data_IF_372692077170
#
_entry.id   IF_372692077170
#
_cell.length_a   1.000
_cell.length_b   1.000
_cell.length_c   1.000
_cell.angle_alpha   90.00
_cell.angle_beta   90.00
_cell.angle_gamma   90.00
#
_symmetry.space_group_name_H-M   'P 1'
#
loop_
_entity.id
_entity.type
_entity.pdbx_description
1 polymer ?
#
# COMPACT_ATOMS: atom_id res chain seq x y z
N UNK A 1 -20.86 -3.94 40.95
CA UNK A 1 -20.14 -2.99 41.49
C UNK A 1 -21.52 -2.49 42.30
N UNK A 2 -22.24 -2.88 43.94
CA UNK A 2 -21.40 -2.22 44.99
C UNK A 2 -21.42 -1.20 45.40
N UNK A 3 -22.09 -0.70 46.40
CA UNK A 3 -22.41 0.56 46.73
C UNK A 3 -23.30 1.37 47.23
N UNK A 4 -24.11 1.73 48.58
CA UNK A 4 -23.45 1.55 49.94
C UNK A 4 -24.78 2.25 50.43
N UNK A 5 -24.98 2.73 52.04
CA UNK A 5 -25.49 2.87 52.86
C UNK A 5 -25.55 4.17 53.34
N UNK A 6 -26.94 4.44 54.53
CA UNK A 6 -26.73 5.17 55.81
C UNK A 6 -28.84 5.41 55.07
N UNK A 7 -29.54 5.34 56.43
CA UNK A 7 -29.15 5.45 58.07
C UNK A 7 -29.70 6.80 59.24
N UNK A 8 -30.23 6.76 59.61
CA UNK A 8 -30.26 7.77 61.19
C UNK A 8 -31.52 8.52 61.35
N UNK A 9 -32.31 9.04 61.92
CA UNK A 9 -33.02 8.83 63.26
C UNK A 9 -34.18 9.69 63.40
N UNK A 10 -35.18 9.33 64.00
CA UNK A 10 -36.01 9.38 65.15
C UNK A 10 -35.54 9.92 66.74
N UNK A 11 -36.78 10.17 67.22
CA UNK A 11 -37.06 11.21 68.09
C UNK A 11 -38.46 12.14 68.37
N UNK A 12 -39.59 11.64 68.72
CA UNK A 12 -40.17 11.27 69.91
C UNK A 12 -39.61 12.35 71.13
N UNK A 13 -41.10 12.74 71.77
CA UNK A 13 -40.82 13.53 72.85
C UNK A 13 -42.24 14.20 73.40
N UNK A 14 -43.24 13.72 73.82
CA UNK A 14 -43.65 14.12 74.56
C UNK A 14 -43.80 13.89 76.15
N UNK A 15 -44.70 15.35 77.56
CA UNK A 15 -44.56 15.13 78.58
C UNK A 15 -45.52 15.64 79.31
N UNK A 16 -45.87 15.21 80.20
CA UNK A 16 -47.26 15.20 80.84
C UNK A 16 -47.51 15.55 81.77
N UNK A 17 -48.18 16.24 82.83
CA UNK A 17 -48.43 16.24 84.50
C UNK A 17 -47.14 17.03 85.04
N UNK A 18 -47.45 17.82 86.30
CA UNK A 18 -48.72 17.24 87.54
C UNK A 18 -49.19 18.81 88.41
N UNK A 19 -50.05 18.51 89.24
CA UNK A 19 -50.57 18.99 90.24
C UNK A 19 -49.56 19.04 91.71
N UNK A 20 -49.76 19.91 92.74
CA UNK A 20 -50.15 20.03 93.95
C UNK A 20 -50.57 21.44 94.62
N UNK A 21 -51.90 21.55 95.20
CA UNK A 21 -52.07 21.42 96.52
C UNK A 21 -52.02 22.15 97.28
N UNK A 22 -53.02 22.19 98.18
CA UNK A 22 -53.03 23.40 99.47
C UNK A 22 -52.47 23.03 100.90
N UNK A 23 -52.05 24.14 102.06
CA UNK A 23 -52.41 23.67 103.31
C UNK A 23 -53.15 25.00 103.97
N UNK A 24 -53.81 24.84 105.13
CA UNK A 24 -54.30 25.55 106.06
C UNK A 24 -53.77 26.12 107.01
N UNK A 25 -54.02 27.66 108.08
CA UNK A 25 -54.06 27.26 109.01
C UNK A 25 -53.89 28.84 110.24
N UNK A 26 -54.86 28.59 111.03
CA UNK A 26 -55.33 29.78 112.13
C UNK A 26 -54.94 30.78 112.09
N UNK A 27 -55.94 31.87 113.07
CA UNK A 27 -56.13 32.39 114.18
C UNK A 27 -55.67 34.09 114.90
N UNK A 28 -57.15 34.61 115.37
CA UNK A 28 -56.93 35.26 115.96
C UNK A 28 -56.94 36.75 115.91
N UNK A 29 -58.26 37.45 116.49
CA UNK A 29 -57.68 39.18 116.81
C UNK A 29 -58.28 39.89 116.09
N UNK A 30 -59.85 40.25 116.33
CA UNK A 30 -61.04 40.71 115.90
C UNK A 30 -61.16 42.20 115.39
N UNK A 31 -60.84 43.14 116.58
CA UNK A 31 -61.17 44.60 116.45
C UNK A 31 -59.80 45.62 116.63
N UNK A 32 -58.51 45.18 116.83
CA UNK A 32 -58.09 47.04 116.63
C UNK A 32 -57.24 46.48 115.00
N UNK A 33 -57.83 45.60 113.88
CA UNK A 33 -57.10 45.46 112.71
C UNK A 33 -58.15 46.03 111.80
N UNK A 34 -59.32 46.27 112.22
CA UNK A 34 -60.41 46.93 111.27
C UNK A 34 -59.86 48.35 111.19
N UNK A 35 -59.86 49.36 111.92
CA UNK A 35 -59.18 50.57 111.92
C UNK A 35 -58.27 50.91 110.81
N UNK A 36 -57.30 50.08 111.02
CA UNK A 36 -55.96 50.33 110.04
C UNK A 36 -56.34 49.36 108.58
N UNK A 37 -57.33 48.40 108.31
CA UNK A 37 -57.55 47.75 107.31
C UNK A 37 -58.39 48.77 106.59
N UNK A 38 -59.14 49.43 107.35
CA UNK A 38 -60.15 50.55 106.78
C UNK A 38 -59.88 51.72 106.29
N UNK A 39 -58.26 51.61 106.40
CA UNK A 39 -57.27 52.97 105.83
C UNK A 39 -57.07 52.19 105.03
N UNK A 40 -56.39 51.35 104.96
CA UNK A 40 -55.40 50.59 103.69
C UNK A 40 -56.80 49.63 102.90
N UNK A 41 -57.49 49.60 103.25
CA UNK A 41 -58.90 49.29 102.21
C UNK A 41 -59.46 50.56 101.72
N UNK A 42 -59.47 51.44 102.23
CA UNK A 42 -59.85 53.21 101.50
C UNK A 42 -58.65 53.37 100.99
N UNK A 43 -57.33 53.29 101.03
CA UNK A 43 -56.47 53.38 100.47
C UNK A 43 -56.59 52.45 98.99
N UNK A 44 -56.64 51.53 99.14
CA UNK A 44 -56.40 50.31 98.19
C UNK A 44 -57.45 50.57 97.05
N UNK A 45 -59.32 50.81 97.62
CA UNK A 45 -60.40 51.15 97.47
C UNK A 45 -60.25 52.57 96.29
N UNK A 46 -59.41 53.56 96.63
CA UNK A 46 -58.74 54.86 96.02
C UNK A 46 -57.88 54.71 95.15
N UNK A 47 -57.19 53.67 95.38
CA UNK A 47 -56.12 52.93 94.43
C UNK A 47 -56.26 52.11 92.78
N UNK A 48 -57.64 51.25 93.33
CA UNK A 48 -58.31 50.43 92.64
C UNK A 48 -58.21 50.84 91.06
N UNK A 49 -58.82 52.25 90.96
CA UNK A 49 -58.93 52.94 90.08
C UNK A 49 -57.55 52.50 89.03
N UNK A 50 -56.71 53.39 89.30
CA UNK A 50 -55.57 53.29 88.97
C UNK A 50 -54.56 51.72 88.87
N UNK A 51 -54.84 50.66 90.10
CA UNK A 51 -54.26 49.65 89.62
C UNK A 51 -55.04 49.17 88.58
N UNK A 52 -56.36 49.00 88.49
CA UNK A 52 -57.06 47.92 87.19
C UNK A 52 -56.81 49.40 85.90
N UNK A 53 -56.66 50.55 85.86
CA UNK A 53 -56.15 50.57 84.95
C UNK A 53 -54.55 50.66 84.42
N UNK A 54 -53.74 50.00 85.26
CA UNK A 54 -52.60 50.01 85.09
C UNK A 54 -52.25 48.91 84.78
N UNK A 55 -53.05 48.07 84.90
CA UNK A 55 -53.45 46.67 84.47
C UNK A 55 -54.02 46.11 83.12
N UNK A 56 -55.02 47.07 83.02
CA UNK A 56 -55.60 46.91 81.42
C UNK A 56 -54.69 47.78 80.57
N UNK A 57 -53.61 48.63 80.95
CA UNK A 57 -52.75 49.61 80.02
C UNK A 57 -51.46 49.05 79.57
N UNK A 58 -51.40 47.59 80.16
CA UNK A 58 -50.39 46.85 80.81
C UNK A 58 -50.93 45.32 79.74
N UNK A 59 -52.03 44.88 80.55
CA UNK A 59 -52.47 44.00 79.21
C UNK A 59 -52.96 44.57 77.75
N UNK A 60 -53.28 45.76 77.73
CA UNK A 60 -53.66 46.63 76.49
C UNK A 60 -52.07 46.37 75.78
N UNK A 61 -51.13 46.85 76.34
CA UNK A 61 -49.76 47.12 75.59
C UNK A 61 -48.92 45.62 75.47
N UNK A 62 -49.23 44.71 75.97
CA UNK A 62 -49.07 43.14 76.31
C UNK A 62 -49.57 42.78 74.35
N UNK A 63 -51.22 42.81 74.36
CA UNK A 63 -51.88 42.42 73.50
C UNK A 63 -51.53 43.09 72.26
N UNK A 64 -51.05 44.18 71.98
CA UNK A 64 -50.52 45.15 71.05
C UNK A 64 -49.54 44.62 70.60
N UNK A 65 -48.48 44.74 71.61
CA UNK A 65 -47.16 43.96 71.21
C UNK A 65 -47.41 42.71 70.38
N UNK A 66 -48.29 41.39 71.35
CA UNK A 66 -48.66 40.23 70.22
C UNK A 66 -49.21 40.60 69.01
N UNK A 67 -50.07 41.31 68.55
CA UNK A 67 -50.36 41.98 67.01
C UNK A 67 -49.44 41.96 66.31
N UNK A 68 -48.74 42.99 66.99
CA UNK A 68 -47.62 43.49 66.18
C UNK A 68 -46.46 42.56 65.54
N UNK A 69 -46.61 41.78 66.81
CA UNK A 69 -45.64 40.37 66.44
C UNK A 69 -46.20 39.67 65.11
N UNK A 70 -47.39 39.39 65.47
CA UNK A 70 -48.22 38.02 64.77
C UNK A 70 -48.17 38.92 63.15
N UNK A 71 -48.34 40.45 63.33
CA UNK A 71 -48.67 41.43 61.55
C UNK A 71 -47.64 40.77 61.13
N UNK A 72 -46.34 41.23 61.38
CA UNK A 72 -44.90 41.03 61.11
C UNK A 72 -44.56 39.03 60.26
N UNK A 73 -45.35 38.55 61.18
CA UNK A 73 -45.09 37.00 61.09
C UNK A 73 -46.21 36.78 60.09
N UNK A 74 -47.01 37.48 59.71
CA UNK A 74 -48.25 37.17 58.56
C UNK A 74 -47.65 37.82 57.69
N UNK A 75 -46.95 39.06 57.40
CA UNK A 75 -46.69 39.49 56.68
C UNK A 75 -45.41 38.72 55.15
N UNK A 76 -44.43 38.39 56.35
CA UNK A 76 -43.58 37.06 56.05
C UNK A 76 -43.38 36.62 55.59
N UNK A 77 -44.87 35.40 55.85
CA UNK A 77 -45.67 34.50 55.77
C UNK A 77 -46.18 34.35 54.05
N UNK A 78 -46.71 35.84 53.64
CA UNK A 78 -46.96 36.18 52.77
C UNK A 78 -46.15 36.52 51.18
N UNK A 79 -45.02 36.95 52.41
CA UNK A 79 -43.67 37.28 51.43
C UNK A 79 -43.04 36.17 50.45
N UNK A 80 -43.08 34.92 51.89
CA UNK A 80 -42.48 33.81 51.54
C UNK A 80 -43.51 32.75 50.80
N UNK A 81 -44.51 33.27 51.12
CA UNK A 81 -46.18 32.52 49.67
C UNK A 81 -45.81 32.88 48.51
N UNK A 82 -45.48 33.93 48.45
CA UNK A 82 -45.40 34.79 47.12
C UNK A 82 -44.58 33.75 46.09
N UNK A 83 -43.06 34.17 47.08
CA UNK A 83 -41.94 33.76 46.73
C UNK A 83 -41.90 32.52 46.12
N UNK A 84 -42.70 31.32 46.73
CA UNK A 84 -42.81 29.98 46.68
C UNK A 84 -43.61 29.84 45.44
N UNK A 85 -44.88 30.67 45.49
CA UNK A 85 -45.47 30.86 44.00
C UNK A 85 -44.92 30.83 43.15
N UNK A 86 -44.20 32.23 42.79
CA UNK A 86 -43.30 32.22 41.49
C UNK A 86 -42.41 30.99 41.47
N UNK A 87 -41.99 30.55 42.56
CA UNK A 87 -40.75 29.08 42.26
C UNK A 87 -41.65 27.96 41.81
N UNK A 88 -42.72 27.83 42.08
CA UNK A 88 -43.49 26.76 41.22
C UNK A 88 -44.33 27.22 39.96
N UNK A 89 -44.44 27.95 39.55
CA UNK A 89 -44.59 28.35 38.04
C UNK A 89 -42.91 28.64 37.25
N UNK A 90 -42.19 28.80 38.10
CA UNK A 90 -40.89 28.34 37.08
C UNK A 90 -41.15 26.94 37.11
N UNK A 91 -41.04 26.62 37.76
CA UNK A 91 -41.06 24.57 37.61
C UNK A 91 -41.55 24.29 36.85
N UNK A 92 -42.85 24.68 36.98
CA UNK A 92 -44.26 23.97 35.60
C UNK A 92 -43.45 24.44 34.45
N UNK A 93 -42.86 25.66 34.26
CA UNK A 93 -42.68 26.06 33.00
C UNK A 93 -41.01 25.14 32.24
N UNK A 94 -40.48 25.05 33.26
CA UNK A 94 -39.10 24.31 33.19
C UNK A 94 -39.61 22.68 33.00
N UNK A 95 -40.70 22.27 33.96
CA UNK A 95 -41.44 20.50 33.81
C UNK A 95 -41.92 20.92 31.84
N UNK A 96 -42.30 21.86 31.47
CA UNK A 96 -43.14 21.64 30.20
C UNK A 96 -41.93 21.77 28.79
N UNK A 97 -41.00 22.53 29.56
CA UNK A 97 -39.96 22.45 28.46
C UNK A 97 -39.13 21.30 28.17
N UNK A 98 -38.77 20.64 29.68
CA UNK A 98 -38.10 19.23 29.45
C UNK A 98 -39.14 18.13 28.70
N UNK A 99 -40.22 18.53 28.97
CA UNK A 99 -41.41 17.70 28.36
C UNK A 99 -41.21 17.54 26.40
N UNK A 100 -41.32 18.94 26.53
CA UNK A 100 -40.83 19.19 24.71
C UNK A 100 -39.17 18.61 24.27
N UNK A 101 -38.26 18.78 25.02
CA UNK A 101 -37.23 18.26 24.71
C UNK A 101 -37.34 16.52 24.80
N UNK A 102 -37.39 16.24 25.41
CA UNK A 102 -38.02 14.17 25.74
C UNK A 102 -38.62 14.13 24.54
N UNK A 103 -39.69 14.27 24.40
CA UNK A 103 -40.19 14.27 22.68
C UNK A 103 -39.45 14.58 21.50
N UNK A 104 -38.74 15.68 21.41
CA UNK A 104 -37.68 15.95 19.97
C UNK A 104 -36.63 14.94 20.20
N UNK A 105 -35.69 14.43 21.16
CA UNK A 105 -34.83 13.44 21.55
C UNK A 105 -35.41 12.00 21.32
N UNK A 106 -36.84 11.71 21.44
CA UNK A 106 -37.18 10.27 20.81
C UNK A 106 -37.48 10.18 19.47
N UNK A 107 -38.32 11.52 19.14
CA UNK A 107 -38.03 11.60 17.23
C UNK A 107 -36.38 11.77 16.48
N UNK A 108 -35.63 11.89 17.08
CA UNK A 108 -34.01 12.20 16.53
C UNK A 108 -33.59 10.77 16.84
N UNK A 109 -33.89 9.99 17.70
CA UNK A 109 -33.41 8.50 18.31
C UNK A 109 -34.26 7.40 16.97
N UNK A 110 -35.39 7.85 16.59
CA UNK A 110 -36.32 7.38 16.21
C UNK A 110 -35.48 7.33 14.31
N UNK A 111 -35.35 8.65 13.92
CA UNK A 111 -34.26 9.32 12.80
C UNK A 111 -33.20 7.77 12.41
N UNK A 112 -32.51 8.71 13.55
CA UNK A 112 -31.21 7.97 13.54
C UNK A 112 -31.26 6.23 13.61
N UNK A 113 -32.44 5.81 14.11
CA UNK A 113 -32.31 4.33 14.00
C UNK A 113 -32.63 3.80 12.32
N UNK A 114 -33.75 4.58 11.72
CA UNK A 114 -34.23 4.75 10.57
C UNK A 114 -32.94 4.88 9.75
N UNK A 115 -32.25 5.64 9.84
CA UNK A 115 -31.26 6.14 8.91
C UNK A 115 -29.83 5.04 9.04
N UNK A 116 -29.61 4.06 10.08
CA UNK A 116 -28.76 3.36 10.64
C UNK A 116 -29.29 2.04 9.81
N UNK A 117 -30.20 1.60 9.83
CA UNK A 117 -30.71 0.81 9.27
C UNK A 117 -30.41 0.40 7.48
N UNK A 118 -30.80 2.02 7.05
CA UNK A 118 -30.82 2.11 5.45
C UNK A 118 -29.24 2.61 5.11
N UNK A 119 -28.77 2.62 5.63
CA UNK A 119 -26.77 2.50 5.87
C UNK A 119 -26.73 1.42 5.86
N UNK A 120 -26.67 0.44 6.28
CA UNK A 120 -26.77 -0.84 6.91
C UNK A 120 -27.31 -1.73 5.39
N UNK A 121 -28.12 -1.79 5.20
CA UNK A 121 -29.19 -2.68 4.04
C UNK A 121 -27.75 -1.72 2.78
N UNK A 122 -27.68 -0.79 2.56
CA UNK A 122 -27.22 0.26 1.12
C UNK A 122 -25.61 -0.49 1.53
N UNK A 123 -24.73 -0.66 2.38
CA UNK A 123 -23.33 -1.38 2.70
C UNK A 123 -23.93 -2.68 1.95
N UNK A 124 -24.74 -3.98 2.83
CA UNK A 124 -25.09 -4.99 1.89
C UNK A 124 -24.87 -4.95 0.82
N UNK A 125 -25.99 -3.92 0.28
CA UNK A 125 -25.95 -4.20 -1.25
C UNK A 125 -24.84 -4.00 -1.81
N UNK A 126 -24.30 -2.90 -1.95
CA UNK A 126 -22.95 -2.42 -2.54
C UNK A 126 -21.96 -4.04 -1.99
N UNK A 127 -21.93 -4.48 -1.29
CA UNK A 127 -20.75 -5.51 -1.40
C UNK A 127 -21.42 -6.70 -1.84
N UNK A 128 -22.32 -6.96 -2.39
CA UNK A 128 -23.40 -8.02 -2.87
C UNK A 128 -22.86 -7.69 -5.00
N UNK A 129 -22.84 -6.39 -5.11
CA UNK A 129 -22.55 -5.78 -6.25
C UNK A 129 -20.91 -6.17 -6.76
N UNK A 130 -20.15 -5.51 -5.85
CA UNK A 130 -18.70 -5.94 -5.43
C UNK A 130 -18.38 -7.13 -5.60
N UNK A 131 -19.30 -8.39 -4.78
CA UNK A 131 -18.62 -9.75 -5.15
C UNK A 131 -19.12 -10.27 -6.56
N UNK A 132 -20.12 -10.21 -7.12
CA UNK A 132 -20.50 -10.19 -8.53
C UNK A 132 -19.70 -10.01 -9.41
N UNK A 133 -19.34 -8.57 -9.47
CA UNK A 133 -18.38 -7.61 -10.94
C UNK A 133 -17.29 -8.28 -10.44
N UNK A 134 -16.44 -9.33 -9.50
CA UNK A 134 -15.19 -9.70 -9.01
C UNK A 134 -15.50 -11.38 -9.78
N UNK A 135 -16.65 -11.78 -9.95
CA UNK A 135 -16.92 -13.25 -10.41
C UNK A 135 -17.41 -12.84 -12.15
N UNK A 136 -17.70 -11.93 -12.39
CA UNK A 136 -17.65 -11.07 -13.81
C UNK A 136 -16.22 -11.06 -14.67
N UNK A 137 -15.61 -10.30 -13.83
CA UNK A 137 -14.12 -9.89 -13.96
C UNK A 137 -13.53 -11.03 -14.16
N UNK A 138 -13.47 -12.74 -13.31
CA UNK A 138 -13.02 -13.72 -13.04
C UNK A 138 -13.65 -14.38 -14.26
N UNK A 139 -14.99 -14.41 -14.94
CA UNK A 139 -15.19 -15.23 -16.38
C UNK A 139 -14.76 -14.63 -16.98
N UNK A 140 -14.34 -13.14 -17.00
CA UNK A 140 -14.20 -12.42 -18.80
C UNK A 140 -12.88 -12.81 -18.42
N UNK A 141 -11.89 -12.73 -17.32
CA UNK A 141 -10.39 -13.29 -17.63
C UNK A 141 -11.11 -14.98 -17.96
N UNK A 142 -11.18 -16.06 -17.65
CA UNK A 142 -11.65 -16.99 -18.01
C UNK A 142 -12.25 -17.18 -19.49
N UNK A 143 -12.72 -16.25 -20.30
CA UNK A 143 -13.28 -16.50 -21.24
C UNK A 143 -12.34 -15.87 -22.36
N UNK A 144 -11.37 -14.79 -22.09
CA UNK A 144 -10.23 -14.32 -22.64
C UNK A 144 -9.03 -15.20 -22.60
N UNK A 145 -9.10 -15.72 -21.46
CA UNK A 145 -7.83 -17.13 -21.51
C UNK A 145 -8.03 -18.56 -21.66
N UNK A 146 -9.23 -19.28 -21.60
CA UNK A 146 -9.72 -19.96 -22.00
C UNK A 146 -9.71 -20.83 -23.23
N UNK A 147 -10.07 -19.78 -24.48
CA UNK A 147 -10.41 -20.10 -25.57
C UNK A 147 -8.31 -20.44 -26.35
N UNK A 148 -7.74 -20.04 -25.53
CA UNK A 148 -6.79 -20.32 -25.87
C UNK A 148 -5.73 -21.90 -25.66
N UNK A 149 -5.74 -22.22 -27.22
CA UNK A 149 -5.55 -23.72 -27.21
C UNK A 149 -3.60 -23.16 -27.08
N UNK A 150 -3.39 -23.54 -25.89
CA UNK A 150 -1.83 -23.18 -26.03
C UNK A 150 -0.97 -24.00 -26.58
N UNK A 151 -0.62 -23.92 -27.61
CA UNK A 151 0.77 -24.28 -28.40
C UNK A 151 1.59 -24.25 -27.43
N UNK A 152 1.63 -25.55 -26.88
CA UNK A 152 2.51 -25.35 -25.51
C UNK A 152 4.03 -25.65 -26.18
N UNK A 153 4.33 -24.29 -26.60
CA UNK A 153 5.82 -23.93 -26.58
C UNK A 153 6.60 -25.09 -25.75
N UNK A 154 7.48 -25.82 -26.12
CA UNK A 154 8.36 -26.92 -25.25
C UNK A 154 10.04 -26.15 -25.03
N UNK A 155 10.48 -25.94 -24.41
CA UNK A 155 11.69 -25.55 -23.97
C UNK A 155 12.57 -26.29 -24.81
N UNK A 156 12.51 -27.24 -24.97
CA UNK A 156 12.92 -28.12 -26.41
C UNK A 156 13.23 -27.51 -27.45
N UNK A 157 11.85 -27.24 -28.16
CA UNK A 157 11.31 -26.25 -29.08
C UNK A 157 12.59 -24.42 -29.35
N UNK A 158 12.28 -24.07 -28.03
CA UNK A 158 12.73 -22.93 -27.79
C UNK A 158 14.97 -22.81 -27.75
N UNK A 159 15.20 -23.95 -27.18
CA UNK A 159 16.72 -24.30 -27.19
C UNK A 159 16.98 -24.76 -28.96
N UNK A 160 16.46 -25.32 -29.15
CA UNK A 160 16.46 -25.80 -30.46
C UNK A 160 16.57 -24.97 -32.10
N UNK A 161 16.03 -23.90 -31.76
CA UNK A 161 15.96 -22.49 -32.49
C UNK A 161 16.87 -21.81 -32.09
N UNK A 162 17.17 -21.83 -30.52
CA UNK A 162 18.68 -21.15 -30.63
C UNK A 162 19.48 -21.58 -31.50
N UNK A 163 20.02 -22.91 -31.00
CA UNK A 163 21.00 -23.65 -31.09
C UNK A 163 21.33 -23.46 -32.89
N UNK A 164 19.94 -23.81 -33.57
CA UNK A 164 19.89 -23.16 -35.07
C UNK A 164 20.61 -21.74 -35.18
N UNK A 165 20.23 -20.83 -34.41
CA UNK A 165 20.48 -19.68 -34.14
C UNK A 165 21.95 -19.21 -34.94
N UNK A 166 22.75 -20.31 -33.02
CA UNK A 166 24.00 -20.09 -33.64
C UNK A 166 24.81 -20.85 -34.28
N UNK A 167 24.28 -21.78 -34.82
CA UNK A 167 24.67 -22.39 -36.11
C UNK A 167 24.65 -21.29 -37.13
N UNK A 168 23.42 -21.17 -37.46
CA UNK A 168 23.74 -19.42 -38.50
C UNK A 168 24.73 -18.89 -38.40
N UNK A 169 24.74 -18.18 -37.01
CA UNK A 169 25.71 -17.10 -36.59
C UNK A 169 27.27 -17.81 -37.12
N UNK A 170 27.68 -19.04 -36.37
CA UNK A 170 28.69 -19.44 -36.51
C UNK A 170 29.05 -20.07 -38.87
N UNK A 171 28.15 -20.02 -38.85
CA UNK A 171 28.42 -20.57 -40.82
C UNK A 171 28.66 -19.19 -41.61
N UNK A 172 28.03 -18.19 -41.31
CA UNK A 172 28.32 -17.00 -41.67
C UNK A 172 29.61 -16.27 -41.03
N UNK A 173 30.28 -16.41 -40.08
CA UNK A 173 31.51 -15.83 -39.55
C UNK A 173 32.27 -16.57 -39.60
N UNK A 174 32.54 -18.22 -40.37
CA UNK A 174 33.27 -19.22 -40.71
C UNK A 174 33.36 -19.13 -42.75
N UNK A 175 33.03 -18.13 -43.03
CA UNK A 175 32.75 -18.10 -44.61
C UNK A 175 34.12 -18.15 -45.16
N UNK A 176 34.70 -19.13 -45.80
CA UNK A 176 36.00 -18.97 -46.42
C UNK A 176 35.98 -18.08 -47.32
N UNK A 177 34.98 -17.66 -48.06
CA UNK A 177 34.92 -16.55 -49.11
C UNK A 177 35.48 -15.15 -47.94
N UNK A 178 35.53 -14.83 -46.93
CA UNK A 178 36.28 -13.39 -46.67
C UNK A 178 37.55 -13.43 -46.46
N UNK A 179 37.57 -12.47 -47.26
CA UNK A 179 39.58 -12.19 -46.91
C UNK A 179 39.71 -11.21 -46.08
N UNK A 180 40.47 -11.80 -45.05
CA UNK A 180 41.20 -11.00 -44.15
C UNK A 180 41.32 -9.86 -44.18
N UNK A 181 41.28 -8.50 -43.83
CA UNK A 181 41.46 -7.09 -44.45
C UNK A 181 42.83 -6.87 -43.95
N UNK A 182 43.88 -6.33 -44.45
CA UNK A 182 45.05 -6.06 -43.86
C UNK A 182 45.38 -5.32 -42.31
N UNK A 183 44.08 -5.03 -42.31
CA UNK A 183 43.87 -4.57 -40.72
C UNK A 183 44.00 -5.25 -39.63
N UNK A 184 43.25 -6.04 -39.96
CA UNK A 184 43.17 -7.66 -39.00
C UNK A 184 44.28 -8.82 -38.96
N UNK A 185 45.42 -8.47 -39.89
CA UNK A 185 46.58 -9.16 -39.87
C UNK A 185 47.13 -9.48 -39.20
N UNK A 186 47.22 -8.96 -38.16
CA UNK A 186 47.48 -9.44 -36.85
C UNK A 186 47.56 -10.31 -35.89
N UNK A 187 45.70 -10.60 -35.46
CA UNK A 187 44.91 -11.76 -35.40
C UNK A 187 45.16 -12.99 -36.11
N UNK A 188 45.02 -14.29 -35.12
CA UNK A 188 44.67 -15.38 -35.57
C UNK A 188 43.65 -15.55 -36.28
N UNK A 189 43.25 -16.57 -37.46
CA UNK A 189 41.97 -16.99 -38.68
C UNK A 189 41.05 -16.87 -36.85
N UNK A 190 41.41 -18.02 -36.48
CA UNK A 190 41.08 -18.18 -35.12
C UNK A 190 39.68 -17.02 -34.30
N UNK A 191 40.40 -16.40 -33.89
CA UNK A 191 40.74 -15.26 -32.73
C UNK A 191 39.51 -14.05 -33.67
N UNK A 192 39.78 -13.93 -34.97
CA UNK A 192 39.42 -13.11 -36.06
C UNK A 192 37.66 -13.65 -36.11
N UNK A 193 37.55 -15.17 -35.98
CA UNK A 193 36.24 -15.83 -36.14
C UNK A 193 35.15 -15.57 -35.48
N UNK A 194 35.97 -15.79 -33.89
CA UNK A 194 35.39 -15.94 -32.59
C UNK A 194 34.65 -13.86 -32.45
N UNK A 195 35.71 -13.02 -33.00
CA UNK A 195 34.98 -11.77 -32.87
C UNK A 195 33.67 -11.67 -34.27
N UNK A 196 34.38 -12.19 -35.27
CA UNK A 196 32.69 -12.03 -36.28
C UNK A 196 31.61 -12.48 -35.56
N UNK A 197 31.86 -13.36 -34.80
CA UNK A 197 30.44 -14.60 -34.49
C UNK A 197 30.27 -13.34 -33.00
N UNK A 198 30.76 -12.79 -32.21
CA UNK A 198 30.60 -11.34 -31.11
C UNK A 198 30.17 -10.39 -32.01
N UNK A 199 30.34 -9.80 -33.04
CA UNK A 199 29.96 -8.42 -33.58
C UNK A 199 28.38 -8.92 -33.96
N UNK A 200 27.66 -10.03 -34.88
CA UNK A 200 26.78 -10.33 -35.23
C UNK A 200 25.73 -10.90 -34.04
N UNK A 201 25.96 -11.61 -33.28
CA UNK A 201 25.57 -11.95 -32.00
C UNK A 201 25.10 -10.53 -31.45
N UNK A 202 25.83 -9.93 -31.00
CA UNK A 202 25.81 -8.33 -30.69
C UNK A 202 24.50 -7.61 -31.17
N UNK A 203 24.71 -7.75 -32.68
CA UNK A 203 24.08 -7.37 -33.50
C UNK A 203 22.35 -7.64 -32.93
N UNK A 204 22.15 -8.96 -33.48
CA UNK A 204 20.78 -9.51 -33.28
C UNK A 204 20.58 -9.16 -31.79
N UNK A 205 21.48 -9.27 -30.83
CA UNK A 205 21.13 -9.53 -30.02
C UNK A 205 20.31 -7.78 -29.20
N UNK A 206 21.09 -6.63 -30.03
CA UNK A 206 20.71 -5.21 -29.57
C UNK A 206 19.21 -5.14 -30.06
N UNK A 207 19.22 -5.48 -31.52
CA UNK A 207 18.52 -4.95 -32.50
C UNK A 207 16.80 -6.02 -32.43
N UNK A 208 16.94 -7.37 -31.77
CA UNK A 208 16.28 -8.33 -31.88
C UNK A 208 16.21 -9.00 -30.42
N UNK A 209 17.01 -9.71 -30.49
CA UNK A 209 16.43 -10.74 -28.76
C UNK A 209 16.41 -10.09 -27.24
N UNK A 210 16.88 -8.38 -27.05
CA UNK A 210 16.79 -7.82 -25.59
C UNK A 210 15.72 -7.23 -26.38
N UNK A 211 14.94 -6.90 -27.20
CA UNK A 211 13.61 -6.15 -27.06
C UNK A 211 12.74 -6.96 -26.91
N UNK A 212 11.36 -6.11 -26.37
CA UNK A 212 10.62 -6.62 -25.78
C UNK A 212 9.35 -6.37 -26.77
N UNK A 213 9.62 -7.54 -27.76
CA UNK A 213 8.82 -7.13 -29.16
C UNK A 213 7.47 -7.82 -28.75
N UNK A 214 6.51 -7.60 -29.75
CA UNK A 214 5.22 -8.48 -29.50
C UNK A 214 4.50 -8.80 -31.15
N UNK A 215 5.83 -8.17 -32.41
CA UNK A 215 5.11 -8.91 -33.26
C UNK A 215 4.49 -7.81 -34.58
N UNK A 216 3.85 -6.16 -33.97
CA UNK A 216 3.75 -4.95 -34.79
C UNK A 216 4.60 -4.49 -35.68
N UNK A 217 4.89 -4.76 -37.13
CA UNK A 217 5.31 -3.97 -38.37
C UNK A 217 5.95 -2.57 -37.81
N UNK A 218 6.88 -2.21 -38.10
CA UNK A 218 7.14 -1.05 -38.15
C UNK A 218 7.45 -0.53 -39.83
N UNK A 219 6.21 0.15 -39.90
CA UNK A 219 5.95 0.37 -41.54
C UNK A 219 6.56 1.81 -41.72
N UNK A 220 8.02 1.06 -42.25
CA UNK A 220 9.22 2.70 -42.49
C UNK A 220 8.37 3.28 -43.68
N UNK A 221 7.14 3.85 -43.78
CA UNK A 221 6.93 5.22 -44.86
C UNK A 221 7.32 6.11 -44.11
N UNK A 222 8.05 6.64 -44.29
CA UNK A 222 8.75 8.45 -43.34
C UNK A 222 7.68 9.36 -44.28
N UNK A 223 7.01 9.03 -44.82
CA UNK A 223 6.15 10.35 -45.20
C UNK A 223 5.10 10.30 -44.07
N UNK A 224 4.14 9.55 -43.78
CA UNK A 224 3.28 9.99 -43.01
C UNK A 224 2.52 9.64 -41.60
N UNK A 225 3.22 8.44 -41.06
CA UNK A 225 2.47 8.16 -39.85
C UNK A 225 3.58 8.00 -38.55
N UNK A 226 4.23 8.91 -37.83
CA UNK A 226 4.63 8.42 -37.04
C UNK A 226 3.75 7.83 -35.21
N UNK A 227 2.74 7.38 -35.44
CA UNK A 227 2.04 6.74 -34.36
C UNK A 227 1.94 5.02 -34.43
N UNK A 228 2.36 4.07 -35.69
CA UNK A 228 2.12 2.89 -35.41
C UNK A 228 3.60 2.31 -34.45
N UNK A 229 4.79 2.81 -35.32
CA UNK A 229 6.44 2.61 -35.12
C UNK A 229 6.54 2.64 -33.39
N UNK A 230 5.23 3.49 -32.92
CA UNK A 230 5.43 3.51 -31.19
C UNK A 230 4.68 2.67 -30.49
N UNK A 231 3.99 1.68 -31.05
CA UNK A 231 3.17 0.74 -30.66
C UNK A 231 4.14 -0.46 -30.27
N UNK A 232 4.76 -1.16 -30.23
CA UNK A 232 5.50 -2.17 -30.12
C UNK A 232 6.46 -1.94 -29.40
N UNK A 233 7.16 -0.69 -29.42
CA UNK A 233 8.03 0.36 -28.29
C UNK A 233 7.52 0.37 -27.41
N UNK A 234 6.06 0.75 -27.08
CA UNK A 234 5.07 1.06 -25.90
C UNK A 234 4.80 0.18 -25.25
N UNK A 235 4.20 -1.46 -25.92
CA UNK A 235 3.83 -2.33 -25.26
C UNK A 235 5.18 -2.63 -24.96
N UNK A 236 6.22 -2.57 -24.95
CA UNK A 236 7.09 -3.18 -24.19
C UNK A 236 7.75 -2.06 -23.07
N UNK A 237 8.28 -0.83 -23.43
CA UNK A 237 7.87 -0.15 -22.35
C UNK A 237 7.00 -0.06 -21.08
N UNK A 238 5.61 -0.32 -21.49
CA UNK A 238 4.30 -0.62 -20.49
C UNK A 238 4.74 -1.69 -19.87
N UNK A 239 5.43 -2.98 -20.33
CA UNK A 239 6.02 -4.28 -19.82
C UNK A 239 6.77 -3.82 -18.87
N UNK A 240 8.20 -3.15 -19.33
CA UNK A 240 9.09 -2.71 -18.40
C UNK A 240 8.24 -2.18 -17.24
N UNK A 241 8.03 -0.81 -17.27
CA UNK A 241 6.96 -0.38 -16.36
C UNK A 241 6.90 -1.58 -15.21
N UNK A 242 5.47 -2.40 -15.54
CA UNK A 242 4.99 -3.21 -14.79
C UNK A 242 5.64 -4.01 -13.83
N UNK A 243 7.33 -3.96 -14.42
CA UNK A 243 8.23 -5.06 -13.64
C UNK A 243 8.80 -3.84 -12.65
N UNK A 244 8.80 -2.74 -12.86
CA UNK A 244 9.60 -1.73 -12.34
C UNK A 244 8.99 -1.73 -11.24
N UNK A 245 7.32 -1.57 -11.34
CA UNK A 245 6.56 -1.06 -10.56
C UNK A 245 5.89 -2.66 -9.13
N UNK A 246 7.28 -3.84 -9.47
CA UNK A 246 6.89 -5.06 -9.01
C UNK A 246 5.77 -5.97 -9.05
N UNK A 247 4.72 -5.59 -10.29
CA UNK A 247 4.02 -6.59 -10.83
C UNK A 247 3.74 -8.00 -10.61
N UNK A 248 2.80 -9.00 -10.30
CA UNK A 248 3.49 -9.70 -10.44
C UNK A 248 3.52 -10.73 -11.93
N UNK A 249 4.55 -11.17 -12.01
CA UNK A 249 4.64 -12.06 -13.41
C UNK A 249 3.65 -12.32 -13.91
N UNK A 250 3.15 -13.30 -13.19
CA UNK A 250 1.71 -14.14 -13.71
C UNK A 250 1.06 -12.68 -14.11
N UNK A 251 0.52 -11.77 -13.61
CA UNK A 251 -0.29 -11.34 -13.99
C UNK A 251 0.52 -10.34 -15.41
N UNK A 252 2.13 -9.96 -15.96
CA UNK A 252 2.48 -9.31 -16.75
C UNK A 252 2.35 -10.21 -18.03
N UNK A 253 2.40 -12.00 -17.77
CA UNK A 253 2.49 -12.94 -18.18
C UNK A 253 1.35 -13.28 -18.99
N UNK A 254 0.35 -12.98 -18.22
CA UNK A 254 -1.64 -12.83 -18.85
C UNK A 254 -1.92 -11.68 -19.58
N UNK A 255 -1.13 -11.02 -19.62
CA UNK A 255 -1.14 -9.31 -20.15
C UNK A 255 -0.45 -9.46 -21.35
N UNK A 256 0.58 -9.88 -21.08
CA UNK A 256 1.72 -10.07 -22.49
C UNK A 256 0.65 -11.40 -23.77
N UNK A 257 0.11 -12.73 -23.15
CA UNK A 257 -0.30 -13.47 -23.94
C UNK A 257 -1.82 -12.89 -24.68
N UNK A 258 -2.38 -11.68 -23.42
CA UNK A 258 -3.95 -11.30 -24.02
C UNK A 258 -3.29 -10.19 -25.20
N UNK A 259 -2.30 -9.69 -25.00
CA UNK A 259 -1.85 -8.57 -26.07
C UNK A 259 -1.40 -9.17 -27.54
N UNK A 260 -0.75 -10.63 -27.23
CA UNK A 260 -0.34 -11.51 -28.24
C UNK A 260 -1.84 -11.06 -29.20
N UNK A 261 -2.71 -12.46 -28.63
CA UNK A 261 -4.00 -12.44 -29.08
C UNK A 261 -4.74 -11.46 -29.84
N UNK A 262 -4.63 -10.29 -29.08
CA UNK A 262 -5.62 -9.40 -30.06
C UNK A 262 -4.73 -8.99 -30.95
N UNK A 263 -3.25 -8.81 -31.29
CA UNK A 263 -2.59 -8.69 -32.68
C UNK A 263 -2.70 -9.61 -33.58
N UNK A 264 -2.81 -10.99 -33.49
CA UNK A 264 -2.82 -12.49 -33.90
C UNK A 264 -4.27 -12.01 -34.67
N UNK A 265 -5.63 -11.27 -33.81
CA UNK A 265 -6.55 -10.54 -35.00
C UNK A 265 -6.81 -9.72 -35.59
N UNK A 266 -5.64 -8.72 -35.94
CA UNK A 266 -5.23 -7.86 -36.74
C UNK A 266 -4.64 -8.36 -38.24
N UNK A 267 -4.31 -9.36 -37.62
CA UNK A 267 -2.90 -10.27 -39.14
C UNK A 267 -1.27 -9.88 -38.86
N UNK A 268 -0.97 -10.83 -38.70
CA UNK A 268 0.63 -10.67 -38.82
C UNK A 268 1.34 -9.87 -39.20
N UNK A 269 2.36 -8.61 -38.60
CA UNK A 269 2.68 -7.86 -39.50
C UNK A 269 4.15 -8.14 -39.77
N UNK A 270 4.90 -8.05 -41.03
CA UNK A 270 6.05 -8.67 -41.00
C UNK A 270 6.96 -7.67 -39.88
N UNK A 271 7.94 -9.16 -39.35
CA UNK A 271 8.65 -8.29 -38.68
C UNK A 271 9.48 -7.05 -38.90
N UNK A 272 10.06 -6.22 -38.30
CA UNK A 272 10.92 -5.25 -38.90
C UNK A 272 12.28 -5.27 -38.26
N UNK A 273 13.35 -6.31 -38.93
CA UNK A 273 14.37 -6.68 -39.31
C UNK A 273 15.52 -5.79 -39.84
N UNK A 274 15.03 -4.65 -40.48
CA UNK A 274 15.79 -3.93 -41.52
C UNK A 274 17.27 -3.61 -40.84
N UNK A 275 17.08 -2.83 -39.31
CA UNK A 275 18.29 -2.75 -38.90
C UNK A 275 19.83 -3.47 -38.91
N UNK A 276 19.27 -4.84 -38.27
CA UNK A 276 19.85 -5.76 -37.65
C UNK A 276 20.01 -6.52 -39.58
N UNK A 277 19.70 -6.61 -40.16
CA UNK A 277 20.04 -6.77 -41.17
C UNK A 277 21.06 -6.06 -42.04
N UNK A 278 20.89 -4.44 -42.28
CA UNK A 278 21.60 -3.75 -42.73
C UNK A 278 23.06 -3.82 -41.84
N UNK A 279 23.41 -3.86 -40.58
CA UNK A 279 24.42 -3.50 -39.67
C UNK A 279 25.09 -4.50 -39.85
N UNK A 280 24.55 -6.46 -39.88
CA UNK A 280 24.82 -7.37 -40.41
C UNK A 280 25.75 -7.25 -41.42
N UNK A 281 25.16 -6.60 -42.61
CA UNK A 281 25.36 -6.56 -43.93
C UNK A 281 26.49 -5.78 -43.91
N UNK A 282 26.29 -4.39 -43.09
CA UNK A 282 27.63 -3.19 -43.58
C UNK A 282 29.19 -4.11 -43.04
N UNK A 283 28.75 -4.71 -41.91
CA UNK A 283 30.27 -5.51 -41.04
C UNK A 283 30.71 -6.52 -42.05
N UNK A 284 29.61 -7.43 -42.70
CA UNK A 284 30.34 -8.54 -43.41
C UNK A 284 30.71 -8.04 -44.92
N UNK A 285 30.28 -6.95 -45.59
CA UNK A 285 30.69 -6.75 -47.09
C UNK A 285 31.65 -6.25 -47.35
N UNK A 286 33.22 -5.51 -45.92
CA UNK A 286 33.68 -5.16 -46.52
C UNK A 286 35.13 -6.73 -46.84
N UNK A 287 34.58 -7.70 -46.21
CA UNK A 287 35.12 -8.98 -46.35
C UNK A 287 34.94 -9.92 -47.35
N UNK A 288 33.57 -9.48 -48.32
CA UNK A 288 33.46 -10.27 -49.26
C UNK A 288 34.51 -10.53 -50.13
N UNK A 289 34.79 -11.49 -51.31
CA UNK A 289 35.45 -11.68 -52.27
C UNK A 289 34.94 -11.02 -53.55
N UNK A 290 35.43 -10.15 -54.21
CA UNK A 290 35.28 -9.62 -55.70
C UNK A 290 34.63 -10.93 -56.50
N UNK A 291 34.01 -11.10 -57.77
CA UNK A 291 33.29 -11.88 -58.33
C UNK A 291 32.39 -13.19 -56.87
N UNK A 292 31.85 -12.75 -55.60
CA UNK A 292 30.97 -13.75 -55.62
C UNK A 292 29.84 -13.34 -55.40
N UNK A 293 28.83 -14.29 -55.09
CA UNK A 293 27.59 -13.73 -55.23
C UNK A 293 27.14 -13.21 -53.77
N UNK A 294 26.78 -11.62 -53.52
CA UNK A 294 26.56 -10.64 -52.51
C UNK A 294 25.36 -11.14 -52.54
N UNK A 295 24.47 -11.58 -53.44
CA UNK A 295 22.69 -11.76 -52.94
C UNK A 295 22.68 -12.94 -52.22
N UNK A 296 23.59 -14.22 -52.20
CA UNK A 296 23.38 -15.14 -51.46
C UNK A 296 23.76 -14.36 -50.01
N UNK A 297 24.93 -13.74 -49.38
CA UNK A 297 25.07 -13.17 -48.39
C UNK A 297 24.16 -12.48 -47.42
N UNK A 298 22.66 -11.85 -48.84
CA UNK A 298 21.86 -10.87 -48.43
C UNK A 298 21.30 -11.78 -48.02
N UNK A 299 20.73 -13.08 -48.76
CA UNK A 299 19.94 -13.68 -48.29
C UNK A 299 19.89 -14.58 -46.99
N UNK A 300 21.30 -15.38 -46.41
CA UNK A 300 21.72 -15.64 -45.12
C UNK A 300 21.59 -14.61 -44.19
N UNK A 301 21.82 -13.42 -44.37
CA UNK A 301 21.51 -12.47 -43.23
C UNK A 301 20.24 -12.04 -43.30
N UNK A 302 19.52 -11.78 -44.16
CA UNK A 302 17.87 -12.05 -43.18
C UNK A 302 17.28 -13.25 -42.81
N UNK A 303 17.63 -14.35 -43.70
CA UNK A 303 16.75 -15.51 -42.81
C UNK A 303 17.58 -15.57 -41.27
N UNK A 304 18.86 -15.48 -41.02
CA UNK A 304 19.38 -15.41 -39.71
C UNK A 304 18.50 -14.55 -38.64
N UNK A 305 18.21 -13.19 -39.07
CA UNK A 305 17.58 -12.05 -38.69
C UNK A 305 16.12 -12.29 -38.35
N UNK A 306 15.45 -12.90 -39.89
CA UNK A 306 13.92 -13.54 -39.65
C UNK A 306 14.00 -14.43 -38.50
N UNK A 307 14.55 -15.77 -38.01
CA UNK A 307 15.03 -16.63 -37.29
C UNK A 307 14.91 -15.77 -36.23
N UNK A 308 15.95 -15.11 -35.92
CA UNK A 308 15.86 -14.48 -34.36
C UNK A 308 14.79 -13.71 -33.79
N UNK A 309 14.19 -12.96 -34.98
CA UNK A 309 12.76 -12.56 -34.81
C UNK A 309 11.65 -13.34 -34.45
N UNK A 310 11.56 -14.74 -35.38
CA UNK A 310 10.68 -15.96 -34.41
C UNK A 310 10.84 -16.34 -33.51
N UNK A 311 12.36 -16.47 -33.22
CA UNK A 311 12.62 -17.00 -31.74
C UNK A 311 12.60 -15.92 -30.89
N UNK A 312 12.64 -14.84 -30.73
CA UNK A 312 12.15 -13.89 -30.10
C UNK A 312 10.05 -14.08 -29.33
N UNK A 313 9.97 -13.80 -30.89
CA UNK A 313 7.91 -13.41 -30.46
C UNK A 313 8.00 -15.43 -30.16
N UNK A 314 8.40 -16.51 -30.21
CA UNK A 314 7.83 -17.44 -29.47
C UNK A 314 8.27 -17.38 -27.99
N UNK A 315 9.80 -16.94 -27.72
CA UNK A 315 9.97 -16.65 -26.23
C UNK A 315 9.08 -15.72 -25.26
N UNK A 316 8.52 -15.02 -26.15
CA UNK A 316 7.47 -13.82 -25.95
C UNK A 316 5.69 -14.70 -25.80
N UNK A 317 5.48 -15.30 -26.10
CA UNK A 317 4.52 -16.44 -26.28
C UNK A 317 4.37 -17.07 -25.24
N UNK A 318 5.24 -17.45 -24.51
CA UNK A 318 5.15 -18.42 -23.54
C UNK A 318 4.87 -17.68 -21.65
N UNK A 319 4.18 -18.33 -21.18
CA UNK A 319 3.73 -18.18 -19.48
C UNK A 319 5.40 -17.69 -18.80
N UNK A 320 6.58 -18.25 -19.74
CA UNK A 320 7.73 -18.31 -18.92
C UNK A 320 8.38 -17.31 -19.67
N UNK A 321 9.11 -16.43 -18.84
CA UNK A 321 9.94 -15.43 -18.73
C UNK A 321 11.38 -15.66 -19.62
N UNK A 322 11.87 -15.44 -21.15
CA UNK A 322 13.20 -15.66 -21.24
C UNK A 322 13.83 -14.89 -21.85
N UNK A 323 15.01 -14.70 -21.37
CA UNK A 323 16.32 -13.84 -21.68
C UNK A 323 17.53 -14.22 -22.35
N UNK A 324 18.17 -13.23 -23.00
CA UNK A 324 19.28 -14.13 -23.62
C UNK A 324 20.31 -12.97 -23.43
N UNK A 325 20.98 -13.38 -22.40
CA UNK A 325 22.08 -12.52 -21.27
C UNK A 325 23.59 -12.90 -21.93
N UNK A 326 24.41 -11.68 -22.12
CA UNK A 326 25.99 -11.65 -22.94
C UNK A 326 26.11 -11.55 -21.09
N UNK A 327 27.41 -12.35 -21.02
CA UNK A 327 28.32 -11.66 -20.04
C UNK A 327 29.39 -10.80 -20.12
N UNK A 328 29.89 -9.75 -19.52
CA UNK A 328 30.99 -8.86 -19.60
C UNK A 328 31.88 -9.31 -19.76
N UNK A 329 32.91 -8.62 -20.61
CA UNK A 329 34.12 -8.59 -21.05
C UNK A 329 34.71 -8.12 -20.01
N UNK A 330 36.22 -8.71 -18.89
CA UNK A 330 36.81 -9.06 -18.34
C UNK A 330 36.41 -9.67 -17.22
N UNK A 331 35.02 -10.09 -17.44
CA UNK A 331 34.38 -11.23 -15.87
C UNK A 331 35.31 -11.99 -15.67
N UNK A 332 35.38 -12.48 -14.33
CA UNK A 332 35.04 -13.49 -14.07
C UNK A 332 34.36 -14.74 -14.03
N UNK A 333 34.43 -15.88 -14.66
CA UNK A 333 33.02 -16.92 -14.57
C UNK A 333 33.37 -18.23 -13.96
N UNK A 334 32.82 -18.90 -12.93
CA UNK A 334 32.71 -20.16 -12.33
C UNK A 334 32.39 -21.25 -13.69
N UNK A 335 33.32 -21.91 -14.06
CA UNK A 335 33.13 -23.14 -14.84
C UNK A 335 32.09 -24.04 -14.14
N UNK A 336 32.23 -23.76 -12.69
CA UNK A 336 31.09 -24.88 -11.90
C UNK A 336 29.48 -24.33 -11.74
N UNK A 337 29.07 -23.47 -12.23
CA UNK A 337 28.12 -22.33 -12.55
C UNK A 337 27.34 -22.94 -13.64
N UNK A 338 27.71 -23.36 -14.67
CA UNK A 338 27.57 -23.78 -16.28
C UNK A 338 26.43 -22.57 -16.56
N UNK A 339 26.64 -21.53 -16.60
CA UNK A 339 26.04 -20.06 -17.29
C UNK A 339 26.91 -19.66 -18.11
N UNK A 340 28.58 -20.42 -17.89
CA UNK A 340 29.23 -19.65 -19.43
C UNK A 340 30.03 -21.18 -19.73
N UNK A 341 30.30 -21.56 -21.15
CA UNK A 341 31.14 -22.18 -21.13
C UNK A 341 31.98 -21.70 -22.41
N UNK A 342 33.65 -22.29 -21.61
CA UNK A 342 34.80 -21.45 -22.82
C UNK A 342 34.89 -22.67 -23.81
N UNK A 343 35.06 -21.88 -25.39
CA UNK A 343 35.38 -22.59 -26.62
C UNK A 343 36.88 -22.22 -26.91
N UNK A 344 37.16 -21.28 -26.44
CA UNK A 344 39.03 -21.41 -26.80
C UNK A 344 39.86 -19.89 -25.96
N UNK A 345 40.65 -19.86 -25.79
CA UNK A 345 41.58 -18.95 -25.35
C UNK A 345 42.65 -17.73 -26.52
N UNK A 346 42.29 -16.92 -26.38
CA UNK A 346 42.32 -15.92 -27.27
C UNK A 346 43.72 -16.05 -27.10
N UNK A 347 44.50 -15.87 -28.63
CA UNK A 347 45.99 -16.20 -28.49
C UNK A 347 46.61 -17.59 -28.20
N UNK A 348 45.76 -18.51 -28.00
CA UNK A 348 46.01 -19.67 -27.17
C UNK A 348 46.65 -19.61 -26.05
N UNK A 349 47.46 -20.87 -25.35
CA UNK A 349 48.30 -21.20 -23.83
C UNK A 349 46.90 -21.70 -23.01
N UNK A 350 47.30 -21.58 -21.56
CA UNK A 350 46.54 -22.18 -20.67
C UNK A 350 44.56 -21.62 -20.62
N UNK A 351 43.66 -22.18 -20.31
CA UNK A 351 42.70 -21.74 -20.38
C UNK A 351 42.62 -20.57 -18.96
N UNK A 352 41.94 -19.16 -18.64
CA UNK A 352 41.98 -18.59 -17.88
C UNK A 352 40.03 -18.22 -17.77
N UNK A 353 39.73 -17.99 -16.64
CA UNK A 353 38.52 -17.78 -16.26
C UNK A 353 38.24 -16.19 -16.77
N UNK A 354 38.91 -15.38 -17.12
CA UNK A 354 38.31 -13.90 -17.56
C UNK A 354 38.18 -14.32 -18.93
N UNK A 355 37.13 -13.58 -19.41
CA UNK A 355 36.06 -13.30 -20.35
C UNK A 355 36.74 -12.34 -21.53
N UNK A 356 37.37 -13.02 -22.64
CA UNK A 356 38.09 -12.19 -23.29
C UNK A 356 37.06 -11.78 -24.53
N UNK A 357 35.96 -12.53 -25.04
CA UNK A 357 35.09 -11.85 -26.31
C UNK A 357 33.95 -13.25 -25.70
N UNK A 358 32.84 -12.60 -25.49
CA UNK A 358 31.36 -13.48 -25.42
C UNK A 358 30.60 -13.14 -27.20
N UNK A 359 30.87 -14.40 -27.33
CA UNK A 359 30.23 -14.28 -28.77
C UNK A 359 29.02 -15.02 -29.12
N UNK A 360 28.75 -15.61 -27.87
CA UNK A 360 27.25 -15.99 -27.83
C UNK A 360 26.62 -15.51 -26.62
N UNK A 361 25.66 -15.43 -26.27
CA UNK A 361 24.92 -14.98 -25.32
C UNK A 361 24.31 -16.49 -24.40
N UNK A 362 23.73 -16.35 -23.01
CA UNK A 362 23.33 -17.80 -22.12
C UNK A 362 21.68 -17.29 -23.13
N UNK A 363 21.09 -18.69 -22.87
CA UNK A 363 19.45 -18.64 -22.74
C UNK A 363 19.09 -19.43 -21.64
N UNK A 364 18.23 -17.82 -21.01
CA UNK A 364 18.12 -17.86 -19.57
C UNK A 364 16.38 -18.11 -19.74
N UNK A 365 15.79 -18.96 -18.41
CA UNK A 365 14.45 -19.31 -17.99
C UNK A 365 14.22 -18.54 -16.66
N UNK A 366 13.20 -17.77 -16.70
CA UNK A 366 12.83 -16.96 -14.97
C UNK A 366 11.56 -17.93 -15.32
N UNK A 367 11.43 -18.67 -14.15
CA UNK A 367 10.07 -18.84 -13.48
C UNK A 367 9.90 -18.53 -12.22
N UNK A 368 8.84 -18.24 -12.05
CA UNK A 368 8.08 -17.70 -10.56
C UNK A 368 7.79 -18.73 -9.62
N UNK A 369 8.24 -19.22 -8.81
CA UNK A 369 7.67 -19.58 -7.67
C UNK A 369 7.47 -19.08 -6.48
N UNK A 370 6.25 -18.55 -6.15
CA UNK A 370 5.12 -18.07 -4.94
C UNK A 370 5.55 -16.67 -5.66
N UNK A 371 6.96 -16.12 -4.89
CA UNK A 371 7.23 -14.82 -5.06
C UNK A 371 9.09 -14.59 -5.24
N UNK A 372 9.64 -15.84 -5.16
CA UNK A 372 11.19 -15.56 -6.10
C UNK A 372 11.18 -16.27 -7.68
N UNK A 373 11.47 -15.28 -8.23
CA UNK A 373 11.97 -15.55 -9.80
C UNK A 373 13.70 -16.74 -9.54
N UNK A 374 13.29 -17.73 -9.74
CA UNK A 374 14.39 -18.39 -9.86
C UNK A 374 14.88 -18.79 -11.89
N UNK A 375 15.85 -18.36 -11.91
CA UNK A 375 16.45 -18.48 -13.05
C UNK A 375 17.11 -19.80 -13.22
N UNK A 376 16.71 -20.30 -14.87
CA UNK A 376 17.61 -21.79 -15.20
C UNK A 376 18.27 -21.43 -16.06
N UNK A 377 19.59 -21.72 -16.48
CA UNK A 377 20.52 -21.48 -17.92
C UNK A 377 19.67 -22.87 -18.60
N UNK A 378 19.25 -22.57 -19.98
CA UNK A 378 18.79 -23.35 -20.66
C UNK A 378 20.08 -23.84 -21.84
N UNK A 379 20.72 -22.35 -22.23
CA UNK A 379 21.97 -22.85 -23.20
C UNK A 379 23.23 -21.96 -22.39
N UNK A 380 24.18 -22.48 -21.88
CA UNK A 380 25.17 -21.35 -21.69
C UNK A 380 25.84 -20.16 -23.11
N UNK A 381 26.19 -19.45 -22.37
CA UNK A 381 26.72 -18.46 -22.99
C UNK A 381 28.23 -18.73 -23.46
N UNK A 382 28.34 -18.27 -24.79
CA UNK A 382 29.74 -19.30 -25.51
C UNK A 382 30.99 -18.14 -25.61
N UNK A 383 31.93 -18.67 -24.51
CA UNK A 383 32.95 -17.57 -24.52
C UNK A 383 34.28 -17.81 -25.36
N UNK A 384 35.27 -16.93 -25.37
CA UNK A 384 36.41 -17.05 -25.08
C UNK A 384 37.02 -16.01 -24.26
N UNK A 385 38.21 -17.04 -23.66
CA UNK A 385 38.99 -16.65 -22.80
C UNK A 385 40.33 -15.51 -22.57
N UNK A 386 41.20 -15.01 -22.10
CA UNK A 386 41.90 -14.78 -21.85
C UNK A 386 43.13 -15.99 -21.56
N UNK A 387 43.95 -16.21 -22.30
CA UNK A 387 45.58 -17.16 -21.59
C UNK A 387 45.67 -16.42 -20.17
N UNK A 388 45.85 -17.94 -19.82
CA UNK A 388 46.26 -17.45 -18.21
C UNK A 388 47.95 -16.44 -17.84
N UNK A 389 47.80 -15.38 -17.83
CA UNK A 389 48.96 -14.85 -17.63
C UNK A 389 50.01 -15.79 -17.01
N UNK A 390 50.80 -15.86 -17.95
CA UNK A 390 52.44 -16.69 -17.40
C UNK A 390 53.21 -16.13 -16.44
N UNK A 391 52.80 -16.32 -14.63
CA UNK A 391 53.43 -15.55 -13.93
C UNK A 391 54.67 -15.90 -14.16
N UNK A 392 55.66 -15.91 -15.09
CA UNK A 392 56.89 -15.89 -14.77
C UNK A 392 57.35 -15.18 -13.77
N UNK A 393 57.81 -15.29 -12.86
CA UNK A 393 58.24 -14.32 -11.50
C UNK A 393 59.31 -13.80 -12.68
N UNK A 394 58.85 -12.51 -12.41
CA UNK A 394 60.28 -11.46 -12.54
C UNK A 394 61.40 -11.31 -11.58
N UNK A 395 61.74 -12.95 -11.66
CA UNK A 395 63.13 -12.97 -10.95
C UNK A 395 64.46 -12.14 -12.17
N UNK A 396 64.44 -11.29 -12.17
CA UNK A 396 65.55 -10.84 -12.61
C UNK A 396 65.70 -9.22 -12.12
N UNK A 397 65.39 -9.30 -11.34
CA UNK A 397 66.19 -7.82 -10.43
C UNK A 397 66.67 -7.91 -9.12
N UNK A 398 67.25 -9.15 -9.36
CA UNK A 398 68.74 -9.80 -8.03
C UNK A 398 69.69 -9.81 -8.70
N UNK A 399 71.41 -9.85 -7.76
CA UNK A 399 72.25 -9.83 -9.02
C UNK A 399 72.78 -8.38 -9.42
N UNK A 400 73.03 -7.60 -8.90
CA UNK A 400 73.90 -6.65 -8.98
C UNK A 400 74.45 -5.85 -8.14
N UNK A 401 74.63 -6.30 -6.80
CA UNK A 401 75.54 -5.88 -5.26
C UNK A 401 75.99 -6.64 -5.16
N UNK A 402 77.44 -6.84 -5.32
CA UNK A 402 78.70 -7.08 -4.56
C UNK A 402 79.77 -7.31 -5.83
N UNK A 403 81.11 -6.72 -5.96
CA UNK A 403 82.02 -6.78 -4.65
C UNK A 403 82.13 -5.35 -4.44
N UNK A 404 83.50 -5.10 -3.23
CA UNK A 404 83.85 -4.15 -3.13
C UNK A 404 85.48 -4.14 -2.91
N UNK A 405 86.38 -3.72 -3.89
CA UNK A 405 87.67 -3.31 -3.74
C UNK A 405 88.58 -2.08 -4.81
#
# INVERSE_FOLDING_TARGET
>A
MAGERSQSARGEGAKETSKASPDLLFSGNCQLRIEAKVENLSESVANLPTIICKEFIKQHAKSEKQLEIKSKEAHDLRLELQSVKGLKEQLEKKVKTASTYWSEVQSLKKQLENEKTYCRDKVAGLTTTIRELDEDKKKLREVILGNTVHQKISDGDIKQLFANLRQQIQALANNLSYELHPQYRLQSRADWVFEMRAVIFRTIHYFILNRDIFGLAESYSPARHDSEVRLDHALGNFEGLLRAKKVTNKFISDWRLATFKCIETFGHAPGDTSFARFDIWKILLPFHKPGQDVSKLGTDVQQLCENAFTLRLLTRQTDARYQFEIPKVGAEYDPKEGSVEAYGVIGGGEESNIIAIPFCGALMKYTVNEDTEISCVLEPAQVVVHAMESQKPSDATKDLLTDPM
#
